data_IF_743529647355
#
_entry.id   IF_743529647355
#
_cell.length_a   1.000
_cell.length_b   1.000
_cell.length_c   1.000
_cell.angle_alpha   90.00
_cell.angle_beta   90.00
_cell.angle_gamma   90.00
#
_symmetry.space_group_name_H-M   'P 1'
#
loop_
_entity.id
_entity.type
_entity.pdbx_description
1 polymer ?
#
# COMPACT_ATOMS: atom_id res chain seq x y z
N UNK A 1 -10.90 0.99 -8.87
CA UNK A 1 -11.21 0.45 -7.75
C UNK A 1 -12.84 1.23 -7.24
N UNK A 2 -13.43 0.31 -6.08
CA UNK A 2 -14.59 0.10 -5.58
C UNK A 2 -14.68 1.14 -4.22
N UNK A 3 -15.33 1.74 -3.99
CA UNK A 3 -15.53 2.08 -2.32
C UNK A 3 -15.87 0.50 -1.60
N UNK A 4 -14.45 1.23 -0.52
CA UNK A 4 -14.75 -0.19 0.56
C UNK A 4 -13.50 0.28 1.05
N UNK A 5 -12.65 -0.79 2.12
CA UNK A 5 -11.92 -0.87 2.84
C UNK A 5 -11.18 -1.68 2.63
N UNK A 6 -9.55 -1.24 2.39
CA UNK A 6 -8.11 -1.69 1.88
C UNK A 6 -7.57 -1.99 3.11
N UNK A 7 -7.03 -2.86 3.03
CA UNK A 7 -5.36 -3.14 3.58
C UNK A 7 -3.75 -3.13 2.99
N UNK A 8 -3.45 -1.93 2.71
CA UNK A 8 -2.70 -1.79 2.05
C UNK A 8 -1.02 -2.21 2.48
N UNK A 9 0.00 -2.62 1.94
CA UNK A 9 1.06 -3.87 2.07
C UNK A 9 1.88 -2.66 2.71
N UNK A 10 2.26 -2.73 4.36
CA UNK A 10 3.64 -1.86 4.66
C UNK A 10 4.61 -2.68 4.55
N UNK A 11 4.81 -3.95 4.99
CA UNK A 11 6.01 -4.70 4.92
C UNK A 11 6.58 -5.19 3.46
N UNK A 12 6.07 -4.80 2.43
CA UNK A 12 6.71 -5.78 1.16
C UNK A 12 6.63 -7.07 0.95
N UNK A 13 6.26 -7.86 1.86
CA UNK A 13 6.32 -9.24 1.39
C UNK A 13 4.98 -10.21 1.08
N UNK A 14 4.05 -9.20 1.20
CA UNK A 14 2.66 -9.59 0.60
C UNK A 14 2.84 -9.73 -0.72
N UNK A 15 2.44 -11.36 -1.27
CA UNK A 15 2.33 -11.82 -2.39
C UNK A 15 0.69 -11.31 -3.56
N UNK A 16 0.19 -10.80 -2.82
CA UNK A 16 -0.72 -9.82 -2.98
C UNK A 16 -0.87 -8.28 -3.21
N UNK A 17 0.36 -7.72 -3.28
CA UNK A 17 1.06 -6.44 -3.59
C UNK A 17 0.08 -6.31 -4.86
N UNK A 18 -0.72 -4.53 -4.19
CA UNK A 18 0.30 -3.44 -3.43
C UNK A 18 -1.06 -4.02 -1.99
N UNK A 19 -1.55 -4.97 -1.51
CA UNK A 19 -2.19 -4.84 -0.68
C UNK A 19 -1.87 -6.20 0.30
N UNK A 20 -2.29 -5.73 1.41
CA UNK A 20 -1.55 -7.00 2.94
C UNK A 20 -2.53 -8.54 3.05
N UNK A 21 -1.64 -9.49 2.71
CA UNK A 21 -2.25 -11.32 2.68
C UNK A 21 -1.83 -11.71 4.18
N UNK A 22 -1.54 -10.75 4.87
CA UNK A 22 -0.78 -11.10 6.60
C UNK A 22 0.68 -12.03 6.52
N UNK A 23 2.09 -11.65 5.29
CA UNK A 23 2.42 -11.80 5.16
C UNK A 23 3.46 -10.99 6.17
N UNK A 24 2.84 -9.85 6.66
CA UNK A 24 3.94 -8.90 7.87
C UNK A 24 3.71 -9.80 9.11
N UNK A 25 3.29 -10.92 9.14
CA UNK A 25 3.31 -11.46 10.61
C UNK A 25 4.54 -11.63 11.19
N UNK A 26 5.32 -11.26 12.46
CA UNK A 26 6.42 -12.00 12.51
C UNK A 26 7.70 -10.41 12.37
N UNK A 27 6.75 -9.20 11.83
CA UNK A 27 7.44 -7.64 11.36
C UNK A 27 6.92 -7.13 12.40
N UNK A 28 7.81 -5.80 13.23
CA UNK A 28 7.07 -4.65 13.25
C UNK A 28 6.20 -3.68 12.59
N UNK A 29 6.13 -4.20 11.20
CA UNK A 29 5.42 -3.99 10.46
C UNK A 29 3.95 -4.15 10.18
N UNK A 30 2.83 -3.53 10.80
CA UNK A 30 1.19 -4.05 10.49
C UNK A 30 0.95 -3.09 9.43
N UNK A 31 -0.01 -3.58 8.43
CA UNK A 31 -1.02 -3.05 7.30
C UNK A 31 -1.14 -1.25 7.43
N UNK A 32 -1.56 -0.71 6.41
CA UNK A 32 -2.42 0.75 6.88
C UNK A 32 -3.61 0.59 6.08
N UNK A 33 -4.71 0.24 6.83
CA UNK A 33 -6.33 0.62 6.45
C UNK A 33 -6.42 1.87 5.60
N UNK A 34 -7.04 2.11 4.14
CA UNK A 34 -7.53 2.72 3.84
C UNK A 34 -9.23 2.79 3.46
N UNK A 35 -9.68 3.96 3.52
CA UNK A 35 -11.39 3.36 3.09
C UNK A 35 -11.24 4.50 1.91
N UNK A 36 -12.09 4.00 0.74
CA UNK A 36 -11.96 4.49 -0.12
C UNK A 36 -13.98 4.83 -0.34
N UNK A 37 -13.94 6.19 -0.70
CA UNK A 37 -14.94 6.54 -0.85
C UNK A 37 -15.79 6.41 -1.91
N UNK A 38 -15.41 7.00 -2.95
CA UNK A 38 -16.20 6.73 -4.18
C UNK A 38 -15.36 6.09 -5.60
N UNK A 39 -16.03 5.41 -6.18
CA UNK A 39 -15.57 4.96 -7.52
C UNK A 39 -14.25 5.56 -7.91
N UNK A 40 -12.90 5.40 -8.53
CA UNK A 40 -12.08 6.00 -8.85
C UNK A 40 -10.82 4.86 -8.96
N UNK A 41 -9.45 5.94 -9.83
CA UNK A 41 -8.56 4.91 -10.66
C UNK A 41 -7.36 5.75 -8.82
N UNK A 42 -7.24 4.46 -8.28
CA UNK A 42 -6.03 4.59 -6.98
C UNK A 42 -4.49 4.65 -7.65
N UNK A 43 -3.49 5.48 -7.23
CA UNK A 43 -2.16 4.77 -7.76
C UNK A 43 -1.57 4.29 -6.23
N UNK A 44 -1.45 2.85 -6.31
CA UNK A 44 -0.83 2.53 -4.88
C UNK A 44 0.80 2.18 -5.06
N UNK A 45 1.33 2.71 -3.79
CA UNK A 45 3.12 2.90 -3.52
C UNK A 45 2.65 1.39 -3.39
N UNK A 46 4.09 0.78 -4.29
CA UNK A 46 4.26 -0.25 -4.08
C UNK A 46 5.74 -0.40 -3.64
N UNK A 47 6.56 0.32 -3.48
CA UNK A 47 8.12 0.31 -3.53
C UNK A 47 8.25 0.39 -2.07
N UNK A 48 7.21 1.06 -0.48
CA UNK A 48 7.08 1.31 -0.01
C UNK A 48 8.08 2.78 0.44
N UNK A 49 8.77 3.35 -0.32
CA UNK A 49 9.37 4.24 0.00
C UNK A 49 8.32 6.10 -0.37
N UNK A 50 7.01 5.66 -0.56
CA UNK A 50 6.12 7.07 -0.40
C UNK A 50 6.77 7.74 0.80
N UNK A 51 6.17 9.25 0.44
CA UNK A 51 5.99 10.29 1.50
C UNK A 51 5.00 10.48 1.74
N UNK A 52 3.79 9.98 1.21
CA UNK A 52 2.60 9.95 1.15
C UNK A 52 1.27 8.19 1.40
N UNK A 53 2.01 7.76 2.24
CA UNK A 53 1.00 6.37 2.44
C UNK A 53 -0.57 6.95 2.23
N UNK A 54 -0.96 5.94 1.34
CA UNK A 54 -0.47 4.39 0.93
C UNK A 54 -0.41 4.99 -0.79
N UNK A 55 -0.23 6.22 -1.21
CA UNK A 55 -0.67 6.47 -2.39
C UNK A 55 0.91 6.72 -2.98
N UNK A 56 1.09 6.67 -4.68
CA UNK A 56 2.32 6.66 -4.78
C UNK A 56 2.52 7.80 -5.51
N UNK A 57 3.63 8.42 -5.35
CA UNK A 57 4.17 10.27 -5.03
C UNK A 57 5.42 10.02 -5.94
N UNK A 58 5.86 8.96 -7.10
CA UNK A 58 7.21 8.88 -7.64
C UNK A 58 8.08 8.58 -7.36
N UNK A 59 8.41 8.11 -5.82
CA UNK A 59 9.47 8.42 -4.93
C UNK A 59 10.88 7.49 -5.32
N UNK A 60 9.51 6.52 -5.64
CA UNK A 60 10.71 5.35 -6.45
C UNK A 60 11.69 5.56 -7.62
N UNK A 61 11.45 6.83 -8.75
CA UNK A 61 11.92 7.55 -9.89
C UNK A 61 13.54 8.04 -9.41
N UNK A 62 13.23 8.43 -7.87
CA UNK A 62 14.51 8.86 -7.34
C UNK A 62 15.58 8.37 -6.31
N UNK A 63 15.29 6.91 -6.51
CA UNK A 63 16.00 5.81 -5.52
C UNK A 63 16.73 5.26 -6.30
N UNK A 64 17.58 4.78 -6.46
CA UNK A 64 18.88 4.21 -7.38
C UNK A 64 18.87 2.55 -6.29
#
# INVERSE_FOLDING_TARGET
MEPGEYAWCRCGSSARQPFCDGSHKGTPLGPLTVKIQEKGVVKWCGCRQTRNPPYCDKTHLSIK
#
